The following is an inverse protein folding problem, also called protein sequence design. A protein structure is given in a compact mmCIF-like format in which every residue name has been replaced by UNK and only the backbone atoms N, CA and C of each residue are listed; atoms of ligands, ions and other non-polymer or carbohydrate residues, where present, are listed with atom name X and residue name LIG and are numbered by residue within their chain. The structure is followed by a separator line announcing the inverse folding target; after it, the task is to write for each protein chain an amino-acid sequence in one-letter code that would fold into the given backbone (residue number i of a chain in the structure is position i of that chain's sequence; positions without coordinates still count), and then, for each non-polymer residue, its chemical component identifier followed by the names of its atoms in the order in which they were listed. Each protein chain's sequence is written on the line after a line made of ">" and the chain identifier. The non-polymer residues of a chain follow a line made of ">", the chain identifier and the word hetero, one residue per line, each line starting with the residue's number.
data_IF_252315146262
#
_entry.id   IF_252315146262
#
_cell.length_a   1.000
_cell.length_b   1.000
_cell.length_c   1.000
_cell.angle_alpha   90.00
_cell.angle_beta   90.00
_cell.angle_gamma   90.00
#
_symmetry.space_group_name_H-M   'P 1'
#
loop_
_entity.id
_entity.type
_entity.pdbx_description
1 polymer ?
#
# COMPACT_ATOMS: atom_id res chain seq x y z
N UNK A 1 12.23 -27.15 23.73
CA UNK A 1 11.27 -26.25 23.11
C UNK A 1 11.38 -24.67 22.87
N UNK A 2 12.12 -23.96 21.52
CA UNK A 2 11.94 -23.18 20.58
C UNK A 2 10.97 -22.06 21.38
N UNK A 3 11.14 -20.75 22.31
CA UNK A 3 9.78 -20.11 21.83
C UNK A 3 9.72 -19.38 21.03
N UNK A 4 8.49 -19.43 20.12
CA UNK A 4 8.61 -18.83 19.04
C UNK A 4 9.07 -17.12 19.36
N UNK A 5 9.66 -16.72 18.55
CA UNK A 5 10.13 -15.13 18.99
C UNK A 5 8.63 -14.63 18.23
N UNK A 6 7.72 -13.60 18.82
CA UNK A 6 7.13 -13.40 18.29
C UNK A 6 7.71 -11.61 18.23
N UNK A 7 7.69 -11.78 16.50
CA UNK A 7 7.73 -10.70 16.23
C UNK A 7 6.81 -9.17 16.39
N UNK A 8 6.62 -8.36 17.58
CA UNK A 8 5.81 -7.90 17.75
C UNK A 8 6.75 -6.35 16.92
N UNK A 9 4.97 -5.65 16.19
CA UNK A 9 5.50 -4.39 15.62
C UNK A 9 5.65 -3.65 16.61
N UNK A 10 7.07 -3.09 16.86
CA UNK A 10 6.67 -1.98 17.89
C UNK A 10 6.08 -0.85 18.24
N UNK A 11 5.60 -0.69 18.56
CA UNK A 11 4.34 0.68 19.30
C UNK A 11 4.67 1.74 18.56
N UNK A 12 3.84 2.23 17.50
CA UNK A 12 3.83 3.11 17.23
C UNK A 12 3.90 4.68 17.87
N UNK A 13 4.80 5.83 17.24
CA UNK A 13 4.71 6.88 17.71
C UNK A 13 3.53 7.76 16.74
N UNK A 14 3.75 9.14 17.68
CA UNK A 14 2.83 10.39 17.04
C UNK A 14 3.72 10.58 15.60
N UNK A 15 4.93 10.63 15.92
CA UNK A 15 6.15 10.98 14.88
C UNK A 15 6.54 10.18 13.92
N UNK A 16 5.65 8.77 14.37
CA UNK A 16 5.56 8.10 12.81
C UNK A 16 5.13 8.38 11.23
N UNK A 17 5.36 8.68 10.20
CA UNK A 17 4.58 8.89 9.17
C UNK A 17 3.82 7.31 8.95
N UNK A 18 2.60 7.32 9.39
CA UNK A 18 2.03 6.49 9.15
C UNK A 18 1.02 7.13 7.73
N UNK A 19 0.94 5.82 7.05
CA UNK A 19 -0.14 6.11 5.86
C UNK A 19 -1.35 6.63 6.02
N UNK A 20 -2.28 7.42 5.11
CA UNK A 20 -3.45 8.27 5.68
C UNK A 20 -4.38 7.51 6.31
N UNK A 21 -4.65 6.13 5.61
CA UNK A 21 -5.11 4.91 6.13
C UNK A 21 -4.76 3.47 6.26
N UNK A 22 -5.09 2.93 7.04
CA UNK A 22 -4.49 1.57 7.35
C UNK A 22 -5.49 0.71 7.34
N UNK A 23 -6.13 -0.24 6.71
CA UNK A 23 -6.99 -1.34 6.92
C UNK A 23 -6.63 -3.03 6.61
N UNK A 24 -7.03 -4.11 7.89
CA UNK A 24 -7.09 -5.12 7.89
C UNK A 24 -7.94 -5.89 7.80
N UNK A 25 -7.79 -6.91 6.93
CA UNK A 25 -8.36 -7.93 5.88
C UNK A 25 -7.94 -9.49 7.32
N UNK A 26 -8.72 -9.53 7.88
CA UNK A 26 -8.65 -10.47 8.76
C UNK A 26 -8.48 -12.25 8.43
N UNK A 27 -9.61 -11.89 7.27
CA UNK A 27 -9.77 -13.32 6.65
C UNK A 27 -8.54 -13.54 6.03
N UNK A 28 -7.95 -12.55 4.86
CA UNK A 28 -6.99 -12.48 4.42
C UNK A 28 -5.33 -12.37 4.87
N UNK A 29 -5.45 -11.84 6.56
CA UNK A 29 -4.52 -11.41 6.69
C UNK A 29 -3.31 -10.66 5.89
N UNK A 30 -3.97 -9.50 5.26
CA UNK A 30 -3.57 -8.65 4.24
C UNK A 30 -3.09 -7.25 5.13
N UNK A 31 -2.63 -6.41 4.90
CA UNK A 31 -3.27 -5.08 5.89
C UNK A 31 -2.55 -4.14 4.27
N UNK A 32 -3.69 -3.50 3.95
CA UNK A 32 -3.88 -2.27 3.33
C UNK A 32 -3.18 -1.15 4.08
N UNK A 33 -1.99 -0.76 3.25
CA UNK A 33 -1.93 0.32 3.50
C UNK A 33 -2.06 1.83 2.69
N UNK A 34 -2.59 2.98 2.98
CA UNK A 34 -3.49 3.38 1.40
C UNK A 34 -2.83 4.99 1.91
N UNK A 35 -2.44 5.96 0.82
CA UNK A 35 -1.97 7.47 0.59
C UNK A 35 -3.09 7.78 0.27
N UNK A 36 -3.81 9.18 0.58
CA UNK A 36 -4.69 9.71 -0.17
C UNK A 36 -3.73 10.92 -1.01
N UNK A 37 -3.70 10.66 -2.00
CA UNK A 37 -2.84 11.35 -2.84
C UNK A 37 -3.31 13.10 -3.07
N UNK A 38 -2.93 13.74 -2.49
CA UNK A 38 -2.79 15.29 -2.68
C UNK A 38 -1.56 15.49 -2.83
N UNK A 39 -0.79 16.50 -1.92
CA UNK A 39 -0.03 17.05 -1.66
C UNK A 39 1.33 16.61 -1.65
N UNK A 40 1.07 15.17 -0.71
CA UNK A 40 2.52 14.27 -0.07
C UNK A 40 2.91 13.16 -1.15
N UNK A 41 1.86 13.42 -1.98
CA UNK A 41 2.61 12.21 -3.37
C UNK A 41 1.71 10.75 -3.09
N UNK A 42 2.25 9.94 -4.21
CA UNK A 42 1.95 8.36 -4.06
C UNK A 42 2.81 7.52 -3.22
N UNK A 43 2.12 6.37 -3.33
CA UNK A 43 3.24 5.11 -3.25
C UNK A 43 4.56 5.24 -4.19
N UNK A 44 5.79 5.85 -3.82
CA UNK A 44 6.44 6.15 -4.85
C UNK A 44 7.65 5.07 -4.13
N UNK A 45 8.65 4.90 -4.42
CA UNK A 45 9.70 3.76 -4.25
C UNK A 45 9.92 3.93 -2.94
N UNK A 46 10.53 5.23 -2.05
CA UNK A 46 10.81 5.74 -1.20
C UNK A 46 10.33 5.23 0.07
N UNK A 47 8.49 5.67 -0.46
CA UNK A 47 7.30 5.93 0.61
C UNK A 47 7.19 4.06 0.85
N UNK A 48 7.21 3.30 -0.13
CA UNK A 48 6.98 1.49 -0.32
C UNK A 48 8.83 1.14 0.67
N UNK A 49 8.95 1.49 0.47
CA UNK A 49 10.84 1.01 1.52
C UNK A 49 10.49 1.11 2.62
N UNK A 50 10.26 2.88 3.38
CA UNK A 50 10.01 3.26 4.85
C UNK A 50 8.59 2.71 4.92
N UNK A 51 7.56 2.07 4.08
CA UNK A 51 6.24 1.59 5.34
C UNK A 51 6.91 -0.14 5.10
N UNK A 52 7.51 -0.36 4.15
CA UNK A 52 7.94 -2.13 4.50
C UNK A 52 8.92 -2.21 6.19
N UNK A 53 10.58 -1.42 5.75
CA UNK A 53 10.67 -1.28 7.06
C UNK A 53 9.62 -1.14 8.07
N UNK A 54 9.01 -0.18 8.42
CA UNK A 54 8.20 0.05 9.63
C UNK A 54 7.41 -1.02 9.79
N UNK A 55 7.10 -2.06 9.35
CA UNK A 55 5.78 -3.16 8.95
C UNK A 55 6.67 -4.13 9.00
N UNK A 56 8.17 -4.64 9.18
CA UNK A 56 8.63 -5.53 8.81
C UNK A 56 8.46 -6.78 9.70
N UNK A 57 8.00 -6.40 10.89
CA UNK A 57 7.82 -7.53 11.73
C UNK A 57 6.40 -8.31 11.73
N UNK A 58 5.58 -7.47 10.69
CA UNK A 58 4.11 -7.90 10.12
C UNK A 58 3.90 -9.00 9.50
N UNK A 59 3.08 -10.13 10.11
CA UNK A 59 2.77 -11.27 9.77
C UNK A 59 1.64 -11.34 8.72
N UNK A 60 1.44 -10.17 8.29
CA UNK A 60 0.43 -9.87 7.70
C UNK A 60 0.72 -9.68 5.74
N UNK A 61 0.40 -10.13 4.94
CA UNK A 61 0.73 -9.82 3.36
C UNK A 61 0.50 -8.27 3.33
N UNK A 62 1.40 -7.31 2.74
CA UNK A 62 1.23 -5.75 2.87
C UNK A 62 0.70 -5.01 1.60
N UNK A 63 -0.24 -5.05 1.22
CA UNK A 63 -0.91 -4.18 0.02
C UNK A 63 -0.87 -2.73 0.22
N UNK A 64 0.26 -2.03 -0.68
CA UNK A 64 0.10 -0.77 -0.95
C UNK A 64 -1.13 0.07 -1.78
N UNK A 65 -1.48 1.21 -1.95
CA UNK A 65 -2.44 1.54 -2.60
C UNK A 65 -2.21 3.07 -2.47
N UNK A 66 -2.22 3.77 -3.73
CA UNK A 66 -2.63 4.98 -3.89
C UNK A 66 -3.39 5.35 -4.75
N UNK A 67 -4.89 6.22 -4.02
CA UNK A 67 -6.12 6.74 -4.47
C UNK A 67 -5.55 8.28 -4.86
N UNK A 68 -6.97 8.35 -5.85
CA UNK A 68 -6.80 9.66 -6.18
C UNK A 68 -8.06 9.58 -6.34
N UNK A 69 -8.97 11.30 -6.68
CA UNK A 69 -9.83 11.14 -6.74
C UNK A 69 -10.35 11.26 -8.41
N UNK A 70 -9.99 11.23 -9.23
CA UNK A 70 -9.39 11.29 -10.77
C UNK A 70 -9.19 10.56 -11.26
N UNK A 71 -9.19 10.38 -12.51
CA UNK A 71 -7.93 10.21 -13.95
C UNK A 71 -7.03 11.63 -14.24
N UNK A 72 -7.24 12.54 -13.66
CA UNK A 72 -6.78 13.71 -13.80
C UNK A 72 -5.46 13.60 -13.40
N UNK A 73 -5.63 13.60 -11.51
CA UNK A 73 -4.85 13.47 -10.41
C UNK A 73 -3.81 12.22 -10.50
N UNK A 74 -4.99 11.05 -11.04
CA UNK A 74 -3.49 10.34 -11.31
C UNK A 74 -2.20 10.53 -12.50
N UNK A 75 -2.85 11.04 -13.69
CA UNK A 75 -2.11 11.33 -14.85
C UNK A 75 -1.16 11.86 -14.12
N UNK A 76 -1.00 12.73 -13.15
CA UNK A 76 -0.22 13.88 -12.54
C UNK A 76 1.12 12.77 -12.24
N UNK A 77 0.99 12.10 -10.68
CA UNK A 77 1.47 11.50 -10.21
C UNK A 77 1.95 10.25 -11.20
N UNK A 78 1.61 9.41 -11.79
CA UNK A 78 1.54 7.98 -12.85
C UNK A 78 3.04 7.71 -12.68
N UNK A 79 3.73 9.01 -13.34
CA UNK A 79 5.52 8.58 -13.17
C UNK A 79 5.72 7.85 -11.92
N UNK A 80 5.35 8.41 -10.90
CA UNK A 80 5.89 8.54 -9.55
C UNK A 80 6.05 7.27 -8.51
N UNK A 81 4.83 6.67 -9.22
CA UNK A 81 4.22 5.28 -8.78
C UNK A 81 4.79 3.93 -8.63
N UNK A 82 5.25 3.51 -7.71
CA UNK A 82 5.99 2.43 -7.52
C UNK A 82 5.77 1.44 -8.04
N UNK A 83 6.11 0.13 -8.50
CA UNK A 83 6.04 -1.09 -9.17
C UNK A 83 5.51 -1.99 -7.93
N UNK A 84 5.26 -3.52 -8.02
CA UNK A 84 4.30 -4.19 -7.30
C UNK A 84 3.18 -3.14 -5.96
N UNK A 85 2.69 -1.91 -6.70
CA UNK A 85 1.42 -1.51 -6.06
C UNK A 85 0.29 -0.77 -6.52
N UNK A 86 -0.83 -0.78 -5.70
CA UNK A 86 -1.81 -0.68 -6.82
C UNK A 86 -2.89 0.61 -6.46
N UNK A 87 -3.46 1.05 -7.45
CA UNK A 87 -4.12 2.34 -7.96
C UNK A 87 -5.39 1.95 -7.53
N UNK A 88 -6.39 3.11 -6.53
CA UNK A 88 -7.61 3.26 -6.86
C UNK A 88 -8.28 4.57 -7.15
N UNK A 89 -8.92 4.32 -7.86
CA UNK A 89 -9.73 5.79 -8.49
C UNK A 89 -11.08 6.21 -8.08
N UNK A 90 -11.54 7.04 -6.91
CA UNK A 90 -13.01 7.37 -6.41
C UNK A 90 -14.02 7.53 -7.62
N UNK A 91 -13.55 8.22 -8.60
CA UNK A 91 -14.46 8.54 -9.67
C UNK A 91 -14.71 6.79 -10.70
N UNK A 92 -14.18 5.88 -10.13
CA UNK A 92 -13.85 5.06 -10.65
C UNK A 92 -14.30 3.46 -9.83
N UNK A 93 -14.69 3.41 -8.56
CA UNK A 93 -14.90 2.94 -7.36
C UNK A 93 -14.62 1.32 -7.67
N UNK A 94 -15.28 0.52 -8.30
CA UNK A 94 -15.57 -0.33 -9.18
C UNK A 94 -14.07 -1.40 -10.22
N UNK A 95 -13.30 -0.27 -10.23
CA UNK A 95 -11.43 -0.65 -10.72
C UNK A 95 -10.34 -0.28 -10.49
N UNK A 96 -9.50 -1.13 -10.27
CA UNK A 96 -8.68 -0.68 -9.90
C UNK A 96 -7.28 -1.13 -11.01
N UNK A 97 -6.18 -0.09 -10.92
CA UNK A 97 -5.20 -0.08 -11.98
C UNK A 97 -4.06 -1.19 -11.00
N UNK A 98 -3.45 -2.12 -11.20
CA UNK A 98 -2.48 -3.10 -10.98
C UNK A 98 -0.72 -2.40 -11.55
N UNK A 99 0.37 -2.06 -10.59
CA UNK A 99 1.43 -1.55 -11.50
C UNK A 99 2.03 -2.86 -11.02
N UNK A 100 2.53 -3.32 -12.51
CA UNK A 100 2.82 -5.31 -12.26
C UNK A 100 1.83 -6.12 -12.24
N UNK A 101 1.92 -6.86 -12.88
CA UNK A 101 1.12 -8.23 -13.01
C UNK A 101 0.83 -9.23 -13.67
N UNK A 102 2.25 -9.98 -13.61
CA UNK A 102 2.80 -10.87 -14.00
C UNK A 102 2.13 -12.14 -13.79
N UNK A 103 1.37 -11.95 -12.14
CA UNK A 103 -0.02 -13.11 -11.40
C UNK A 103 -1.34 -12.64 -12.81
N UNK A 104 -1.49 -11.58 -13.21
CA UNK A 104 -2.60 -11.19 -13.82
C UNK A 104 -2.30 -11.68 -15.42
N UNK A 105 -1.01 -12.30 -15.96
CA UNK A 105 -1.26 -12.07 -17.42
C UNK A 105 -1.67 -13.58 -17.81
N UNK A 106 -2.58 -13.90 -18.52
CA UNK A 106 -2.90 -15.19 -19.18
C UNK A 106 -4.68 -15.04 -19.96
N UNK A 107 -4.86 -15.62 -20.51
CA UNK A 107 -6.44 -15.46 -21.35
C UNK A 107 -7.26 -15.25 -20.63
N UNK A 108 -8.29 -14.45 -20.53
CA UNK A 108 -9.72 -14.70 -19.76
C UNK A 108 -10.29 -15.50 -19.89
#
# INVERSE_FOLDING_TARGET
>A
MPKAQQNEISAFTFHDKLPDIILLDTTKRWLFLIEAVTSHGPMNPKRVFELQKMFNGSKCGLVFVSTFLDFAEFKQHSKDISWETEVWIAAFPDHMIHFNGDKFMGPR
#
